data_IF_481202871525
#
_entry.id   IF_481202871525
#
_cell.length_a   1.000
_cell.length_b   1.000
_cell.length_c   1.000
_cell.angle_alpha   90.00
_cell.angle_beta   90.00
_cell.angle_gamma   90.00
#
_symmetry.space_group_name_H-M   'P 1'
#
loop_
_entity.id
_entity.type
_entity.pdbx_description
1 polymer ?
#
# COMPACT_ATOMS: atom_id res chain seq x y z
N UNK A 1 -4.33 -9.83 -9.76
CA UNK A 1 -3.45 -8.58 -10.25
C UNK A 1 -3.60 -7.52 -8.59
N UNK A 2 -4.12 -7.52 -7.86
CA UNK A 2 -3.96 -7.15 -6.09
C UNK A 2 -2.90 -7.42 -5.41
N UNK A 3 -2.92 -8.55 -5.65
CA UNK A 3 -1.60 -9.53 -5.17
C UNK A 3 -0.23 -9.50 -5.71
N UNK A 4 -0.49 -9.33 -6.80
CA UNK A 4 0.97 -9.05 -7.10
C UNK A 4 1.49 -7.51 -7.71
N UNK A 5 0.64 -6.89 -8.35
CA UNK A 5 1.24 -5.51 -8.80
C UNK A 5 1.13 -4.74 -7.22
N UNK A 6 0.12 -4.36 -6.62
CA UNK A 6 0.22 -3.70 -4.90
C UNK A 6 1.53 -4.24 -4.26
N UNK A 7 1.59 -5.28 -4.48
CA UNK A 7 2.65 -5.50 -3.55
C UNK A 7 4.10 -5.01 -3.67
N UNK A 8 4.39 -5.59 -5.02
CA UNK A 8 5.52 -5.11 -6.03
C UNK A 8 5.93 -3.47 -6.24
N UNK A 9 4.91 -2.71 -6.21
CA UNK A 9 4.56 -1.14 -6.32
C UNK A 9 5.05 -0.76 -4.41
N UNK A 10 4.40 -1.37 -3.58
CA UNK A 10 4.91 -1.27 -1.97
C UNK A 10 6.09 -1.30 -2.21
N UNK A 11 7.24 -2.67 -1.95
CA UNK A 11 8.22 -3.19 -2.29
C UNK A 11 9.35 -2.51 -2.28
N UNK A 12 8.99 -1.55 -3.78
CA UNK A 12 9.54 -0.99 -4.52
C UNK A 12 9.83 0.56 -3.37
N UNK A 13 8.27 1.38 -2.95
CA UNK A 13 8.00 1.93 -2.02
C UNK A 13 8.80 2.31 -1.16
N UNK A 14 9.10 1.11 -0.24
CA UNK A 14 9.56 0.75 0.80
C UNK A 14 11.69 0.68 0.74
N UNK A 15 11.87 -0.08 -0.37
CA UNK A 15 13.23 0.11 -0.33
C UNK A 15 13.47 1.68 -0.74
N UNK A 16 12.66 2.56 -1.44
CA UNK A 16 13.42 4.01 -1.82
C UNK A 16 13.05 4.85 -0.58
N UNK A 17 12.36 4.92 -0.38
CA UNK A 17 12.19 4.97 1.79
C UNK A 17 13.26 5.05 2.28
N UNK A 18 13.90 3.26 2.42
CA UNK A 18 14.88 3.26 3.21
C UNK A 18 15.99 3.93 2.41
N UNK A 19 16.49 3.92 1.61
CA UNK A 19 17.33 4.71 0.54
C UNK A 19 17.37 6.37 1.25
N UNK A 20 16.10 6.97 1.04
CA UNK A 20 15.94 8.05 1.31
C UNK A 20 16.37 8.83 3.09
N UNK A 21 15.83 8.05 3.89
CA UNK A 21 15.71 7.74 5.43
C UNK A 21 17.38 8.02 5.73
N UNK A 22 18.05 6.68 5.30
CA UNK A 22 19.63 6.42 5.25
C UNK A 22 20.22 8.00 5.03
N UNK A 23 19.72 8.26 3.78
CA UNK A 23 20.38 9.87 3.32
C UNK A 23 20.06 11.13 3.53
N UNK A 24 18.87 11.05 4.53
CA UNK A 24 18.71 12.28 5.02
C UNK A 24 17.67 11.80 6.55
N UNK A 25 18.38 11.60 7.72
CA UNK A 25 17.82 11.27 9.06
C UNK A 25 17.42 11.90 9.61
N UNK A 26 17.54 13.16 9.34
CA UNK A 26 16.94 14.62 9.99
C UNK A 26 15.28 14.32 9.56
N UNK A 27 14.58 13.76 8.36
CA UNK A 27 13.11 14.01 7.87
C UNK A 27 12.48 13.33 8.73
N UNK A 28 10.94 13.91 8.94
CA UNK A 28 10.31 13.10 9.76
C UNK A 28 9.84 12.02 9.09
N UNK A 29 8.71 10.91 10.09
CA UNK A 29 8.13 10.06 9.26
C UNK A 29 7.13 10.68 8.11
N UNK A 30 6.49 11.50 8.84
CA UNK A 30 5.60 12.20 7.94
C UNK A 30 5.42 12.70 6.22
N UNK A 31 5.98 11.60 5.43
CA UNK A 31 6.74 11.86 3.85
C UNK A 31 5.05 11.37 3.69
N UNK A 32 4.68 12.54 2.38
CA UNK A 32 3.56 12.26 1.49
C UNK A 32 3.59 11.34 0.88
N UNK A 33 4.75 10.91 -0.09
CA UNK A 33 5.91 9.55 -1.03
C UNK A 33 5.29 8.53 -0.41
N UNK A 34 5.45 8.24 1.27
CA UNK A 34 5.27 7.15 1.48
C UNK A 34 3.86 6.27 1.41
N UNK A 35 3.79 5.03 0.78
CA UNK A 35 3.10 4.05 0.62
C UNK A 35 2.14 3.55 1.17
N UNK A 36 2.49 3.80 3.01
CA UNK A 36 0.88 4.00 4.03
C UNK A 36 0.46 5.69 4.10
N UNK A 37 1.19 6.86 3.53
CA UNK A 37 0.34 8.21 3.80
C UNK A 37 -0.89 7.75 2.68
N UNK A 38 -1.48 6.85 2.01
CA UNK A 38 -3.21 6.88 1.30
C UNK A 38 -3.95 7.65 1.64
N UNK A 39 -4.54 7.14 3.06
CA UNK A 39 -5.40 7.67 3.71
C UNK A 39 -5.30 9.39 3.83
N UNK A 40 -3.79 9.87 3.46
CA UNK A 40 -3.84 11.62 3.63
C UNK A 40 -3.50 12.13 2.20
N UNK A 41 -3.84 11.57 1.39
CA UNK A 41 -4.05 11.42 -0.25
C UNK A 41 -5.30 12.36 -0.30
N UNK A 42 -5.96 12.76 -1.54
CA UNK A 42 -7.04 13.44 -1.94
C UNK A 42 -8.00 12.13 -2.45
N UNK A 43 -6.92 11.12 -2.91
CA UNK A 43 -7.73 10.58 -3.17
C UNK A 43 -8.18 9.66 -2.55
N UNK A 44 -7.51 8.87 -1.38
CA UNK A 44 -7.67 8.28 -0.18
C UNK A 44 -9.03 8.94 0.61
N UNK A 45 -9.36 10.36 0.46
CA UNK A 45 -10.49 10.73 1.04
C UNK A 45 -11.62 10.61 0.69
N UNK A 46 -11.54 10.37 -1.17
CA UNK A 46 -12.62 10.77 -1.78
C UNK A 46 -13.53 9.19 -1.69
N UNK A 47 -14.36 8.75 -0.93
CA UNK A 47 -14.72 7.53 -0.57
C UNK A 47 -15.86 6.93 -1.77
N UNK A 48 -15.63 5.88 -2.25
CA UNK A 48 -16.35 5.01 -3.17
C UNK A 48 -17.59 4.09 -3.22
N UNK A 49 -18.56 5.20 -2.38
CA UNK A 49 -20.05 4.92 -2.15
C UNK A 49 -20.00 3.63 -1.18
N UNK A 50 -21.03 4.05 0.03
CA UNK A 50 -21.12 3.63 1.24
C UNK A 50 -21.58 2.35 0.98
N UNK A 51 -20.87 0.92 1.91
CA UNK A 51 -21.51 -0.26 1.21
C UNK A 51 -22.46 -0.23 2.53
N UNK A 52 -24.09 -0.57 1.53
CA UNK A 52 -25.00 -1.34 2.93
C UNK A 52 -25.25 -3.14 2.92
N UNK A 53 -24.95 -2.72 3.95
CA UNK A 53 -24.17 -4.29 4.92
C UNK A 53 -25.51 -4.95 4.40
N UNK A 54 -26.79 -4.97 4.04
CA UNK A 54 -27.82 -5.81 4.42
C UNK A 54 -28.17 -6.53 3.28
N UNK A 55 -27.13 -6.09 1.77
CA UNK A 55 -27.34 -6.80 0.72
C UNK A 55 -26.17 -7.91 0.65
N UNK A 56 -26.33 -8.63 2.01
CA UNK A 56 -25.53 -10.30 1.97
C UNK A 56 -26.56 -11.14 2.04
N UNK A 57 -27.51 -11.13 1.57
CA UNK A 57 -28.77 -11.91 1.50
C UNK A 57 -28.18 -13.60 0.40
N UNK A 58 -27.97 -14.47 1.08
CA UNK A 58 -28.19 -16.05 0.72
C UNK A 58 -28.06 -16.32 -0.63
N UNK A 59 -26.61 -16.90 -0.91
CA UNK A 59 -26.50 -18.34 -1.53
C UNK A 59 -24.95 -18.95 -0.87
N UNK A 60 -25.77 -20.05 -0.64
CA UNK A 60 -24.39 -20.57 -0.46
C UNK A 60 -23.30 -21.13 -1.54
N UNK A 61 -22.87 -20.81 -2.57
CA UNK A 61 -22.33 -20.75 -3.84
C UNK A 61 -20.65 -21.57 -3.15
N UNK A 62 -20.80 -22.69 -3.38
CA UNK A 62 -19.79 -24.21 -2.92
C UNK A 62 -19.02 -23.62 -4.49
N UNK A 63 -18.47 -22.82 -4.96
CA UNK A 63 -17.40 -22.41 -6.25
C UNK A 63 -16.35 -23.28 -5.96
N UNK A 64 -16.09 -24.76 -6.24
CA UNK A 64 -15.25 -25.36 -6.59
C UNK A 64 -13.73 -24.15 -6.97
N UNK A 65 -12.99 -23.99 -5.82
CA UNK A 65 -11.95 -23.44 -6.22
C UNK A 65 -10.92 -23.97 -7.07
N UNK A 66 -11.12 -23.10 -8.27
CA UNK A 66 -9.65 -22.97 -9.63
C UNK A 66 -9.03 -21.86 -9.14
N UNK A 67 -7.88 -22.02 -8.91
CA UNK A 67 -7.01 -20.72 -8.27
C UNK A 67 -6.99 -19.81 -9.57
N UNK A 68 -7.09 -18.36 -9.13
CA UNK A 68 -6.66 -17.63 -10.11
C UNK A 68 -5.49 -17.23 -11.20
N UNK A 69 -4.36 -18.06 -10.41
CA UNK A 69 -3.50 -18.46 -11.24
C UNK A 69 -3.47 -20.02 -11.27
N UNK A 70 -3.11 -20.44 -12.79
CA UNK A 70 -3.30 -22.04 -13.20
C UNK A 70 -2.20 -22.87 -13.05
N UNK A 71 -1.26 -21.88 -12.54
CA UNK A 71 0.26 -22.35 -12.56
C UNK A 71 1.07 -22.35 -10.93
N UNK A 72 0.69 -21.50 -10.24
CA UNK A 72 1.18 -20.79 -8.87
C UNK A 72 -0.18 -20.54 -8.14
N UNK A 73 0.22 -20.77 -6.60
CA UNK A 73 -0.19 -20.37 -5.14
C UNK A 73 -0.52 -19.18 -5.74
N UNK A 74 -1.91 -18.47 -5.25
CA UNK A 74 -1.77 -17.24 -5.32
C UNK A 74 -1.12 -16.45 -4.36
N UNK A 75 -0.29 -15.56 -3.91
CA UNK A 75 0.53 -15.14 -3.11
C UNK A 75 -0.16 -14.99 -1.64
N UNK A 76 0.40 -15.29 -0.35
CA UNK A 76 -0.38 -15.43 0.79
C UNK A 76 -0.44 -13.72 1.43
N UNK A 77 -1.65 -13.40 1.09
CA UNK A 77 -1.08 -11.39 1.71
C UNK A 77 -1.07 -11.25 3.06
N UNK A 78 -1.21 -12.45 4.41
CA UNK A 78 -0.74 -12.33 5.36
C UNK A 78 0.58 -12.67 5.50
N UNK A 79 1.23 -13.23 4.74
CA UNK A 79 3.25 -13.17 5.34
C UNK A 79 3.44 -11.79 4.62
N UNK A 80 2.92 -11.28 3.38
CA UNK A 80 2.98 -9.91 3.05
C UNK A 80 2.90 -8.54 4.47
N UNK A 81 1.94 -8.68 4.39
CA UNK A 81 1.26 -8.22 5.70
C UNK A 81 2.52 -8.17 7.28
N UNK A 82 3.02 -9.39 7.14
CA UNK A 82 3.84 -9.50 8.01
C UNK A 82 5.24 -8.89 7.52
N UNK A 83 5.56 -9.32 6.88
CA UNK A 83 7.02 -8.48 6.01
C UNK A 83 6.73 -7.67 6.37
N UNK A 84 5.60 -7.10 5.95
CA UNK A 84 5.67 -5.25 6.08
C UNK A 84 6.22 -4.27 7.43
N UNK A 85 6.39 -5.41 8.61
CA UNK A 85 6.27 -5.26 10.06
C UNK A 85 8.33 -6.02 10.02
N UNK A 86 8.93 -6.60 9.24
CA UNK A 86 9.76 -6.63 9.23
C UNK A 86 11.22 -5.72 8.70
N UNK A 87 12.34 -5.50 9.63
CA UNK A 87 13.06 -4.86 9.34
C UNK A 87 14.39 -5.50 7.67
N UNK A 88 14.21 -4.35 6.79
CA UNK A 88 14.83 -4.40 5.40
C UNK A 88 16.27 -4.62 5.52
N UNK A 89 17.12 -5.40 5.16
CA UNK A 89 18.63 -5.35 5.28
C UNK A 89 18.72 -3.81 5.05
N UNK A 90 20.09 -3.04 6.07
CA UNK A 90 20.71 -2.18 5.76
C UNK A 90 22.35 -2.40 5.52
N UNK A 91 23.30 -1.45 5.05
CA UNK A 91 24.40 -1.63 4.92
C UNK A 91 25.24 -1.82 6.72
N UNK A 92 26.56 -2.46 6.84
CA UNK A 92 27.24 -2.65 7.46
C UNK A 92 27.47 -1.57 8.85
N UNK A 93 27.08 -0.95 9.97
CA UNK A 93 27.57 0.01 11.06
C UNK A 93 26.59 1.18 10.83
N UNK A 94 25.27 0.75 9.76
CA UNK A 94 24.00 1.75 10.15
C UNK A 94 23.14 1.81 10.97
N UNK A 95 22.60 2.34 11.82
CA UNK A 95 21.41 2.01 12.00
C UNK A 95 19.95 2.00 11.60
N UNK A 96 19.11 1.45 11.69
CA UNK A 96 18.22 1.40 10.59
C UNK A 96 17.13 2.33 11.37
N UNK A 97 16.48 3.37 10.15
CA UNK A 97 15.58 4.30 10.72
C UNK A 97 14.46 4.19 11.26
N UNK A 98 14.53 5.23 12.15
CA UNK A 98 12.78 5.05 13.02
C UNK A 98 11.93 5.54 12.40
N UNK A 99 11.88 6.07 11.24
CA UNK A 99 11.07 6.28 10.74
C UNK A 99 10.44 5.10 9.62
N UNK A 100 11.03 4.41 9.63
CA UNK A 100 10.69 3.07 8.67
C UNK A 100 9.74 2.15 9.02
N UNK A 101 9.20 2.17 10.49
CA UNK A 101 8.29 1.32 10.71
C UNK A 101 7.31 1.41 10.24
N UNK A 102 5.98 0.52 9.86
CA UNK A 102 4.58 0.77 8.75
C UNK A 102 3.86 0.93 10.06
N UNK A 103 3.16 2.69 9.47
CA UNK A 103 1.51 3.20 10.57
C UNK A 103 0.34 1.40 9.71
N UNK A 104 0.25 1.02 10.78
CA UNK A 104 -0.89 -0.03 10.85
C UNK A 104 -2.16 1.07 11.18
N UNK A 105 -3.55 0.59 10.30
CA UNK A 105 -4.63 1.19 10.29
C UNK A 105 -5.01 2.20 9.34
N UNK A 106 -3.83 1.68 7.95
CA UNK A 106 -3.91 2.53 6.89
C UNK A 106 -5.32 1.85 5.98
N UNK A 107 -5.94 2.17 4.97
CA UNK A 107 -7.20 1.55 4.17
C UNK A 107 -6.48 0.42 3.61
N UNK A 108 -5.12 0.68 2.99
CA UNK A 108 -4.05 -0.29 2.30
C UNK A 108 -4.25 -1.34 2.60
N UNK A 109 -4.07 -1.84 3.99
CA UNK A 109 -4.10 -2.71 4.32
C UNK A 109 -4.96 -3.37 4.13
N UNK A 110 -6.11 -3.30 4.74
CA UNK A 110 -7.49 -3.85 4.19
C UNK A 110 -7.35 -4.80 2.76
N UNK A 111 -6.70 -3.96 1.91
CA UNK A 111 -6.59 -4.62 0.49
C UNK A 111 -5.66 -6.01 0.37
N UNK A 112 -4.55 -5.68 1.22
CA UNK A 112 -3.29 -6.15 1.25
C UNK A 112 -3.74 -7.94 1.76
N UNK A 113 -4.73 -7.44 3.16
CA UNK A 113 -4.90 -8.47 4.01
C UNK A 113 -6.11 -9.55 3.99
N UNK A 114 -6.80 -8.92 1.92
CA UNK A 114 -7.89 -9.85 1.76
C UNK A 114 -8.04 -11.20 1.59
N UNK A 115 -8.30 -11.92 2.31
CA UNK A 115 -9.00 -13.43 2.21
C UNK A 115 -9.53 -13.83 0.91
N UNK A 116 -8.67 -14.64 -0.48
CA UNK A 116 -9.56 -15.17 -1.51
C UNK A 116 -10.96 -15.32 -1.48
N UNK A 117 -11.06 -16.25 -0.71
CA UNK A 117 -12.65 -16.80 -0.06
C UNK A 117 -13.36 -15.76 0.03
N UNK A 118 -13.35 -14.81 0.81
CA UNK A 118 -14.18 -13.60 0.93
C UNK A 118 -14.30 -12.98 -0.14
N UNK A 119 -13.04 -12.83 -0.92
CA UNK A 119 -13.11 -12.17 -2.27
C UNK A 119 -14.09 -12.61 -3.14
N UNK A 120 -13.99 -13.78 -3.14
CA UNK A 120 -15.10 -14.73 -4.07
C UNK A 120 -16.89 -14.64 -3.75
N UNK A 121 -16.39 -14.71 -2.63
CA UNK A 121 -18.32 -14.31 -2.62
C UNK A 121 -18.66 -12.87 -2.43
N UNK A 122 -18.37 -11.93 -3.03
CA UNK A 122 -18.76 -10.69 -3.20
C UNK A 122 -19.40 -10.37 -4.90
N UNK A 123 -20.40 -9.58 -4.56
CA UNK A 123 -21.37 -9.35 -6.00
C UNK A 123 -19.97 -8.45 -7.21
N UNK A 124 -20.93 -8.43 -7.99
CA UNK A 124 -19.88 -7.65 -9.29
C UNK A 124 -19.45 -6.52 -8.96
N UNK A 125 -20.83 -5.79 -8.51
CA UNK A 125 -20.60 -4.32 -8.44
C UNK A 125 -19.18 -4.40 -6.81
N UNK A 126 -19.29 -4.79 -5.79
CA UNK A 126 -18.39 -5.07 -4.72
C UNK A 126 -17.36 -5.38 -4.98
N UNK A 127 -16.79 -5.77 -6.69
CA UNK A 127 -15.54 -6.55 -6.65
C UNK A 127 -14.98 -5.20 -7.92
N UNK A 128 -16.16 -4.88 -8.42
CA UNK A 128 -15.21 -3.76 -9.45
C UNK A 128 -14.92 -2.36 -8.11
N UNK A 129 -16.11 -2.23 -7.72
CA UNK A 129 -15.80 -0.60 -6.78
C UNK A 129 -13.95 -1.03 -5.89
N UNK A 130 -14.05 -1.90 -5.62
CA UNK A 130 -12.75 -2.48 -4.39
C UNK A 130 -11.70 -2.80 -6.06
N UNK A 131 -11.81 -3.42 -6.92
CA UNK A 131 -11.01 -3.42 -7.97
C UNK A 131 -10.35 -1.11 -8.13
N UNK A 132 -11.22 -0.87 -8.37
CA UNK A 132 -11.11 0.77 -8.55
C UNK A 132 -10.61 1.43 -7.55
N UNK A 133 -10.58 1.05 -6.48
CA UNK A 133 -10.34 1.69 -5.08
C UNK A 133 -8.31 0.75 -5.35
N UNK A 134 -8.53 -0.41 -5.47
CA UNK A 134 -6.95 -0.85 -5.09
C UNK A 134 -6.04 -0.28 -6.60
N UNK A 135 -6.84 -0.11 -7.94
CA UNK A 135 -6.21 0.49 -9.08
C UNK A 135 -5.85 2.16 -8.59
N UNK A 136 -6.18 2.96 -7.99
CA UNK A 136 -6.26 4.20 -7.48
C UNK A 136 -5.16 4.17 -6.90
N UNK A 137 -5.06 3.39 -5.91
CA UNK A 137 -3.65 2.86 -4.85
C UNK A 137 -2.69 2.26 -5.47
N UNK A 138 -2.74 1.51 -6.48
CA UNK A 138 -1.43 1.52 -6.74
C UNK A 138 -0.86 2.46 -7.77
N UNK A 139 -1.64 3.51 -8.63
CA UNK A 139 -1.70 3.92 -9.81
C UNK A 139 -0.27 5.30 -8.29
N UNK A 140 -0.82 5.68 -7.53
CA UNK A 140 -0.67 6.86 -6.53
C UNK A 140 0.39 6.31 -6.01
N UNK A 141 0.95 4.71 -5.51
CA UNK A 141 2.79 4.48 -5.04
C UNK A 141 3.03 4.29 -6.43
N UNK A 142 2.72 3.84 -7.92
CA UNK A 142 3.53 4.29 -8.64
C UNK A 142 4.00 5.19 -9.06
N UNK A 143 3.04 6.87 -8.87
CA UNK A 143 3.81 7.87 -8.78
C UNK A 143 4.73 8.07 -7.92
N UNK A 144 4.41 8.16 -6.47
CA UNK A 144 5.38 7.97 -5.47
C UNK A 144 6.77 7.67 -5.94
N UNK A 145 6.56 6.06 -6.19
CA UNK A 145 8.15 5.50 -6.21
C UNK A 145 8.57 6.50 -7.80
N UNK A 146 7.83 6.82 -9.32
CA UNK A 146 8.69 7.77 -9.77
C UNK A 146 8.98 9.06 -9.16
N UNK A 147 8.25 9.67 -8.54
CA UNK A 147 9.12 10.89 -7.58
C UNK A 147 9.87 10.65 -6.90
N UNK A 148 10.23 9.52 -5.86
CA UNK A 148 11.35 8.73 -5.09
C UNK A 148 12.29 8.73 -5.98
N UNK A 149 12.56 7.83 -6.85
CA UNK A 149 13.64 7.95 -7.95
C UNK A 149 13.84 9.73 -8.68
N UNK A 150 12.89 10.44 -9.37
CA UNK A 150 13.68 11.68 -9.47
C UNK A 150 14.18 12.72 -8.53
N UNK A 151 14.30 12.25 -7.35
CA UNK A 151 14.89 13.06 -5.89
C UNK A 151 15.37 12.27 -5.77
N UNK A 152 15.65 11.00 -5.76
CA UNK A 152 17.45 10.20 -6.14
C UNK A 152 18.32 10.56 -6.44
N UNK A 153 17.70 10.57 -8.05
CA UNK A 153 18.48 11.39 -9.37
C UNK A 153 19.30 12.80 -9.22
N UNK A 154 18.03 13.74 -8.13
CA UNK A 154 19.02 15.04 -7.63
C UNK A 154 19.52 15.13 -6.25
N UNK A 155 19.75 14.04 -5.85
CA UNK A 155 20.13 13.99 -4.46
C UNK A 155 19.44 14.14 -3.05
N UNK A 156 18.35 14.00 -3.38
CA UNK A 156 17.25 14.49 -2.73
C UNK A 156 16.60 15.92 -2.75
N UNK A 157 17.25 16.60 -3.33
CA UNK A 157 17.09 18.35 -3.58
C UNK A 157 15.40 18.19 -3.12
N UNK A 158 15.01 19.06 -2.26
CA UNK A 158 13.57 19.69 -2.63
C UNK A 158 12.72 18.65 -1.91
N UNK A 159 13.41 16.99 -1.19
CA UNK A 159 12.42 16.52 -0.55
C UNK A 159 11.48 17.11 0.50
N UNK A 160 11.92 17.93 1.10
CA UNK A 160 11.64 18.72 2.30
C UNK A 160 10.27 19.30 2.30
N UNK A 161 9.69 19.86 0.73
CA UNK A 161 8.77 19.63 -0.08
C UNK A 161 7.32 18.74 0.58
N UNK A 162 7.86 17.81 0.63
CA UNK A 162 7.10 16.21 0.52
C UNK A 162 6.48 16.10 2.06
N UNK A 163 6.64 17.13 3.21
CA UNK A 163 6.59 16.76 4.30
C UNK A 163 5.24 16.93 4.74
N UNK A 164 4.61 16.36 5.51
CA UNK A 164 3.18 17.08 5.97
C UNK A 164 3.52 18.30 6.96
N UNK A 165 2.91 19.30 6.19
CA UNK A 165 2.56 20.61 7.30
C UNK A 165 2.45 20.62 8.59
N UNK A 166 2.77 20.38 9.50
CA UNK A 166 1.86 20.48 11.30
C UNK A 166 1.19 21.90 11.15
N UNK A 167 -0.01 21.51 10.78
CA UNK A 167 -1.56 22.89 10.46
C UNK A 167 -2.14 22.96 9.31
N UNK A 168 -1.40 21.92 8.22
CA UNK A 168 -2.02 21.62 7.00
C UNK A 168 -3.71 21.13 7.04
N UNK A 169 -4.88 21.84 6.82
CA UNK A 169 -6.11 21.41 7.42
C UNK A 169 -6.25 19.52 6.50
N UNK A 170 -6.39 18.88 7.84
CA UNK A 170 -6.42 17.65 7.44
C UNK A 170 -8.38 17.20 7.14
#
# INVERSE_FOLDING_TARGET
MVRVMLPNAIIRNRRAMLHLFLARPDLPQTIKLRFDAWDFSPLGRTPIGEINPEQTSGFPLIKRTRPIFTSRLTPNGDLFAQWLNTNLAIPPGQQYPWQMPTRQGSELWSYIADDEGTMRGLSDDRLMRRLTRVMRMFWWISWNNAQLVRYYDHNWAGIDAEVFKLGDPQ
#
